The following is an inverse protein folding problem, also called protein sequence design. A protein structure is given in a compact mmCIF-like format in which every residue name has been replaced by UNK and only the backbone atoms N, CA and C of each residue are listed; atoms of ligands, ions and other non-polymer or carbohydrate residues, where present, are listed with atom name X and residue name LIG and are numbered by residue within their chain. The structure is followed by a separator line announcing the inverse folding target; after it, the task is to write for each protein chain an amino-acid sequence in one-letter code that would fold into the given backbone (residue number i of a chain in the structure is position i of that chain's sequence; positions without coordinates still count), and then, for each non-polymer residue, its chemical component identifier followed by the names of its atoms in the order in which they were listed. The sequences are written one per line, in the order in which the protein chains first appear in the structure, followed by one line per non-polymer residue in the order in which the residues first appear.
data_IF_449973421790
#
_entry.id   IF_449973421790
#
_cell.length_a   1.000
_cell.length_b   1.000
_cell.length_c   1.000
_cell.angle_alpha   90.00
_cell.angle_beta   90.00
_cell.angle_gamma   90.00
#
_symmetry.space_group_name_H-M   'P 1'
#
loop_
_entity.id
_entity.type
_entity.pdbx_description
1 polymer ?
#
# COMPACT_ATOMS: atom_id res chain seq x y z
N UNK A 1 12.03 -15.49 9.29
CA UNK A 1 10.96 -13.89 10.06
C UNK A 1 9.88 -14.34 9.27
N UNK A 2 8.83 -13.80 9.28
CA UNK A 2 7.65 -13.95 9.11
C UNK A 2 6.71 -12.91 9.33
N UNK A 3 6.55 -12.07 8.49
CA UNK A 3 5.88 -10.39 7.95
C UNK A 3 4.68 -10.69 7.54
N UNK A 4 3.91 -10.09 7.77
CA UNK A 4 2.45 -10.15 7.51
C UNK A 4 2.02 -8.85 6.84
N UNK A 5 1.93 -8.15 5.79
CA UNK A 5 1.47 -6.79 5.13
C UNK A 5 0.28 -6.88 5.13
N UNK A 6 -0.51 -5.83 5.48
CA UNK A 6 -1.82 -5.48 5.38
C UNK A 6 -2.10 -3.76 4.95
N UNK A 7 -3.47 -3.62 3.50
CA UNK A 7 -3.59 -2.55 3.02
C UNK A 7 -5.32 -2.91 2.66
N UNK A 8 -5.71 -1.89 3.09
CA UNK A 8 -7.03 -1.86 2.92
C UNK A 8 -7.80 -0.38 3.03
N UNK A 9 -6.69 0.59 2.10
CA UNK A 9 -7.08 1.75 1.94
C UNK A 9 -7.73 2.23 1.01
N UNK A 10 -8.10 0.79 -0.19
CA UNK A 10 -8.92 1.81 -0.96
C UNK A 10 -9.98 0.80 -1.47
N UNK A 11 -10.89 -0.05 -2.24
CA UNK A 11 -11.60 -0.90 -2.83
C UNK A 11 -11.08 -2.33 -2.65
N UNK A 12 -10.04 -2.51 -2.82
CA UNK A 12 -9.44 -3.91 -2.55
C UNK A 12 -8.60 -4.04 -1.37
N UNK A 13 -8.70 -5.43 -0.56
CA UNK A 13 -8.06 -6.30 -0.30
C UNK A 13 -6.52 -6.26 -0.78
N UNK A 14 -5.56 -5.90 0.17
CA UNK A 14 -4.46 -6.36 -0.04
C UNK A 14 -3.79 -7.11 0.90
N UNK A 15 -3.43 -8.13 1.27
CA UNK A 15 -2.64 -8.59 1.74
C UNK A 15 -1.46 -9.57 1.65
N UNK A 16 -0.37 -9.85 2.46
CA UNK A 16 1.19 -10.91 2.26
C UNK A 16 1.73 -11.12 2.83
N UNK A 17 1.76 -12.61 2.73
CA UNK A 17 2.57 -12.97 3.77
C UNK A 17 4.22 -13.60 3.18
N UNK A 18 4.83 -12.94 3.88
CA UNK A 18 6.12 -12.93 3.58
C UNK A 18 7.10 -13.50 4.44
N UNK A 19 7.88 -14.41 3.90
CA UNK A 19 9.35 -15.20 4.69
C UNK A 19 10.00 -15.02 4.36
N UNK A 20 11.38 -14.57 5.11
CA UNK A 20 12.71 -14.50 5.29
C UNK A 20 13.26 -13.23 3.38
N UNK A 21 12.74 -12.64 3.36
CA UNK A 21 12.18 -11.54 2.31
C UNK A 21 11.73 -12.03 1.45
N UNK A 22 11.22 -13.37 1.14
CA UNK A 22 10.45 -13.96 -0.01
C UNK A 22 8.94 -13.91 0.14
N UNK A 23 7.96 -13.29 -0.64
CA UNK A 23 7.12 -13.35 -1.07
C UNK A 23 5.89 -14.23 -1.39
N UNK A 24 5.95 -15.59 -0.26
CA UNK A 24 5.52 -16.27 -0.27
C UNK A 24 3.59 -16.79 -0.99
N UNK A 25 2.90 -15.07 -0.84
CA UNK A 25 1.34 -15.47 -1.77
C UNK A 25 1.08 -13.95 -0.93
N UNK A 26 0.38 -13.38 -1.61
CA UNK A 26 -0.41 -12.23 -1.92
C UNK A 26 -2.20 -12.11 -2.44
N UNK A 27 -2.80 -11.84 -1.73
CA UNK A 27 -4.30 -11.72 -2.02
C UNK A 27 -4.36 -10.25 -2.58
N UNK A 28 -5.23 -10.24 -3.43
CA UNK A 28 -5.49 -9.13 -3.33
C UNK A 28 -6.96 -9.26 -4.56
N UNK A 29 -7.66 -8.27 -3.57
CA UNK A 29 -9.50 -8.99 -3.82
C UNK A 29 -10.50 -7.29 -3.90
N UNK A 30 -11.37 -7.32 -4.36
CA UNK A 30 -11.98 -6.51 -4.72
C UNK A 30 -12.97 -6.61 -3.27
N UNK A 31 -13.14 -5.52 -2.29
CA UNK A 31 -14.01 -6.13 -1.75
C UNK A 31 -15.19 -4.74 -1.69
N UNK A 32 -16.68 -5.18 -2.13
CA UNK A 32 -18.03 -4.68 -1.58
C UNK A 32 -18.30 -3.81 -0.53
N UNK A 33 -18.02 -4.81 0.71
CA UNK A 33 -18.94 -4.93 2.02
C UNK A 33 -17.82 -5.52 3.08
N UNK A 34 -18.03 -4.67 4.07
CA UNK A 34 -17.76 -6.23 5.30
C UNK A 34 -16.25 -6.13 5.59
N UNK A 35 -15.66 -5.14 5.19
CA UNK A 35 -14.08 -4.97 5.17
C UNK A 35 -12.94 -5.27 6.43
N UNK A 36 -13.62 -5.56 7.35
CA UNK A 36 -13.02 -5.51 9.01
C UNK A 36 -13.17 -7.02 8.80
N UNK A 37 -14.89 -7.76 9.11
CA UNK A 37 -14.84 -8.78 8.86
C UNK A 37 -13.89 -10.26 7.97
N UNK A 38 -13.81 -9.47 6.59
CA UNK A 38 -13.31 -10.49 5.44
C UNK A 38 -11.73 -10.28 5.50
N UNK A 39 -11.09 -8.81 5.74
CA UNK A 39 -9.75 -8.97 6.21
C UNK A 39 -9.54 -10.01 7.44
N UNK A 40 -10.19 -10.46 8.27
CA UNK A 40 -9.68 -11.24 9.47
C UNK A 40 -9.84 -12.60 9.27
N UNK A 41 -11.06 -12.82 8.24
CA UNK A 41 -10.81 -14.20 7.90
C UNK A 41 -10.30 -14.58 6.68
N UNK A 42 -9.74 -13.59 5.45
CA UNK A 42 -8.61 -13.67 4.51
C UNK A 42 -7.04 -14.09 5.55
N UNK A 43 -6.65 -13.25 6.23
CA UNK A 43 -5.37 -13.04 7.19
C UNK A 43 -5.86 -14.85 7.82
N UNK A 44 -6.45 -15.17 8.43
CA UNK A 44 -6.72 -16.27 8.95
C UNK A 44 -6.65 -17.60 8.26
N UNK A 45 -7.02 -17.73 6.98
CA UNK A 45 -7.27 -18.59 5.85
C UNK A 45 -5.97 -18.51 5.25
N UNK A 46 -5.15 -17.04 4.94
CA UNK A 46 -3.69 -17.03 4.23
C UNK A 46 -2.63 -17.83 5.54
N UNK A 47 -3.20 -17.51 6.80
CA UNK A 47 -2.07 -18.37 7.60
C UNK A 47 -2.22 -19.77 7.52
N UNK A 48 -3.09 -20.27 7.89
CA UNK A 48 -3.84 -21.71 7.39
C UNK A 48 -3.22 -22.42 6.51
N UNK A 49 -3.61 -21.60 5.16
CA UNK A 49 -2.59 -22.33 3.99
C UNK A 49 -1.22 -22.70 4.25
N UNK A 50 -0.42 -22.20 4.87
CA UNK A 50 0.83 -22.47 4.96
C UNK A 50 1.26 -23.13 6.70
N UNK A 51 0.46 -23.46 7.14
CA UNK A 51 0.44 -24.35 8.94
C UNK A 51 0.68 -23.44 9.56
N UNK A 52 0.86 -21.92 9.45
CA UNK A 52 0.81 -21.05 10.32
C UNK A 52 -0.20 -20.61 11.25
N UNK A 53 0.25 -20.08 12.80
CA UNK A 53 -0.65 -19.56 13.43
C UNK A 53 -0.33 -18.12 13.66
N UNK A 54 -1.14 -17.44 14.63
CA UNK A 54 -0.44 -15.90 14.27
C UNK A 54 0.44 -15.14 15.02
N UNK A 55 0.59 -16.51 16.10
CA UNK A 55 1.86 -16.14 17.08
C UNK A 55 2.76 -16.56 16.08
N UNK A 56 3.40 -17.49 14.94
CA UNK A 56 4.44 -17.59 14.21
C UNK A 56 5.13 -16.22 13.45
N UNK A 57 4.23 -15.44 13.47
CA UNK A 57 4.09 -13.69 12.94
C UNK A 57 5.26 -12.92 13.44
N UNK A 58 6.16 -12.57 12.94
CA UNK A 58 6.92 -11.60 13.91
C UNK A 58 6.94 -10.33 14.00
N UNK A 59 6.28 -9.60 12.24
CA UNK A 59 6.20 -8.34 12.52
C UNK A 59 4.90 -8.26 11.71
N UNK A 60 4.46 -6.96 11.55
CA UNK A 60 3.37 -6.60 10.68
C UNK A 60 3.55 -5.12 10.11
N UNK A 61 3.26 -5.01 8.63
CA UNK A 61 3.40 -4.28 8.34
C UNK A 61 2.32 -3.50 7.53
N UNK A 62 1.81 -2.21 7.42
CA UNK A 62 0.15 -1.74 6.99
C UNK A 62 0.09 -0.72 6.58
N UNK A 63 -0.08 -0.26 5.57
CA UNK A 63 -0.36 0.96 4.90
C UNK A 63 -0.89 2.20 5.29
N UNK A 64 -0.50 3.15 5.19
CA UNK A 64 -0.54 4.45 6.94
C UNK A 64 -1.20 5.47 6.27
N UNK A 65 -1.64 5.56 4.46
CA UNK A 65 -2.28 6.14 3.60
C UNK A 65 -1.35 6.76 2.54
N UNK A 66 -1.48 7.47 1.83
CA UNK A 66 -2.95 7.96 1.83
C UNK A 66 -4.40 6.81 1.33
N UNK A 67 -5.61 7.26 1.36
CA UNK A 67 -6.42 6.09 1.11
C UNK A 67 -7.97 6.86 1.75
N UNK A 68 -9.01 5.98 1.70
CA UNK A 68 -9.93 5.57 2.21
C UNK A 68 -9.99 5.57 3.70
N UNK A 69 -10.39 6.80 4.31
CA UNK A 69 -10.56 6.59 6.08
C UNK A 69 -11.25 5.71 6.80
N UNK A 70 -12.22 5.07 6.04
CA UNK A 70 -12.74 3.81 7.03
C UNK A 70 -11.51 2.95 6.66
N UNK A 71 -11.38 2.41 5.34
CA UNK A 71 -10.13 1.39 5.32
C UNK A 71 -8.98 1.76 6.02
N UNK A 72 -8.14 2.66 6.09
CA UNK A 72 -6.94 3.11 6.73
C UNK A 72 -7.32 2.78 8.12
N UNK A 73 -8.90 3.46 9.14
CA UNK A 73 -8.58 3.21 10.49
C UNK A 73 -9.20 1.53 10.57
N UNK A 74 -9.61 0.72 9.44
CA UNK A 74 -9.66 -0.61 9.72
C UNK A 74 -8.37 -1.39 9.80
N UNK A 75 -7.44 -1.08 8.49
CA UNK A 75 -5.75 -1.61 8.77
C UNK A 75 -4.93 -1.05 9.96
N UNK A 76 -5.11 -0.34 10.41
CA UNK A 76 -4.07 0.49 11.52
C UNK A 76 -4.79 -0.46 12.39
N UNK A 77 -6.22 -0.66 13.09
CA UNK A 77 -6.82 -1.72 14.04
C UNK A 77 -5.96 -2.95 14.08
N UNK A 78 -6.41 -3.28 12.90
CA UNK A 78 -6.25 -4.61 12.77
C UNK A 78 -4.56 -5.04 13.15
N UNK A 79 -4.01 -4.24 12.31
CA UNK A 79 -2.25 -4.07 12.52
C UNK A 79 -2.18 -3.70 13.97
N UNK A 80 -2.46 -2.73 14.36
CA UNK A 80 -2.47 -2.68 15.92
C UNK A 80 -2.80 -3.49 16.79
N UNK A 81 -4.02 -4.13 16.91
CA UNK A 81 -4.39 -5.22 17.68
C UNK A 81 -3.50 -6.89 17.95
N UNK A 82 -3.09 -6.89 16.38
CA UNK A 82 -2.29 -8.12 16.11
C UNK A 82 -0.76 -7.90 16.99
N UNK A 83 -0.29 -6.69 16.44
CA UNK A 83 0.98 -6.59 16.86
C UNK A 83 1.19 -6.22 18.60
N UNK A 84 -0.10 -5.40 19.15
CA UNK A 84 -0.01 -5.72 20.57
C UNK A 84 -0.52 -6.66 21.37
N UNK A 85 -1.10 -7.36 20.97
CA UNK A 85 -1.88 -9.07 20.97
C UNK A 85 -0.66 -10.16 21.27
N UNK A 86 -0.21 -10.03 20.14
CA UNK A 86 1.17 -11.14 20.11
C UNK A 86 2.12 -10.20 20.15
N UNK A 87 3.04 -9.15 20.78
CA UNK A 87 3.96 -8.72 21.72
C UNK A 87 4.80 -8.05 20.12
N UNK A 88 4.51 -8.00 19.24
CA UNK A 88 5.33 -7.95 18.18
C UNK A 88 5.44 -6.82 17.52
N UNK A 89 6.54 -6.35 16.23
CA UNK A 89 6.80 -5.02 16.01
C UNK A 89 5.48 -4.91 15.05
N UNK A 90 5.22 -3.30 14.73
CA UNK A 90 4.50 -2.40 13.61
C UNK A 90 5.14 -1.77 13.18
N UNK A 91 5.02 -1.87 11.92
CA UNK A 91 5.46 -1.01 10.53
C UNK A 91 4.76 -0.12 9.99
N UNK A 92 5.00 0.77 9.52
CA UNK A 92 3.86 1.11 8.43
C UNK A 92 4.32 1.96 7.44
N UNK A 93 3.85 2.04 6.09
CA UNK A 93 4.57 2.30 4.60
C UNK A 93 3.39 3.18 4.10
N UNK A 94 3.90 4.38 3.69
CA UNK A 94 3.06 4.83 2.54
C UNK A 94 2.50 4.27 1.59
N UNK A 95 1.30 4.18 1.33
CA UNK A 95 0.41 3.72 -0.19
C UNK A 95 1.47 4.37 -1.60
N UNK A 96 1.97 6.20 -1.40
CA UNK A 96 2.45 6.04 -2.79
C UNK A 96 3.93 5.69 -2.81
N UNK A 97 4.33 5.38 -1.72
CA UNK A 97 5.63 4.70 -1.86
C UNK A 97 5.55 3.05 -2.40
N UNK A 98 4.17 2.14 -1.45
CA UNK A 98 4.00 0.87 -1.84
C UNK A 98 4.09 0.83 -3.15
N UNK A 99 3.15 1.63 -4.13
CA UNK A 99 3.03 1.78 -5.10
C UNK A 99 4.06 2.24 -6.60
N UNK A 100 5.25 3.16 -5.66
CA UNK A 100 5.79 3.55 -6.21
C UNK A 100 7.07 1.93 -6.48
N UNK A 101 7.45 1.10 -5.90
CA UNK A 101 8.25 -0.04 -5.67
C UNK A 101 7.52 -0.78 -6.51
N UNK A 102 6.54 -0.79 -7.28
CA UNK A 102 5.78 -1.94 -7.82
C UNK A 102 6.24 -1.53 -9.28
N UNK A 103 6.65 -0.16 -9.83
CA UNK A 103 7.28 0.31 -11.04
C UNK A 103 8.47 -0.36 -11.39
N UNK A 104 9.11 -1.10 -12.24
CA UNK A 104 10.24 -1.05 -12.47
C UNK A 104 10.88 -0.54 -13.80
N UNK A 105 11.76 -0.94 -13.99
CA UNK A 105 12.70 -0.40 -15.61
C UNK A 105 12.31 1.32 -15.67
N UNK A 106 11.68 2.03 -14.80
CA UNK A 106 11.45 3.65 -15.33
C UNK A 106 12.85 4.35 -13.95
N UNK A 107 13.21 5.41 -14.54
CA UNK A 107 13.86 6.88 -14.35
C UNK A 107 12.87 7.38 -13.00
N UNK A 108 11.71 7.96 -13.43
CA UNK A 108 10.88 8.11 -12.20
C UNK A 108 9.22 7.56 -12.65
N UNK A 109 8.68 7.60 -11.06
CA UNK A 109 8.09 6.48 -10.38
C UNK A 109 6.68 7.53 -9.99
N UNK A 110 5.60 7.74 -10.61
CA UNK A 110 4.56 8.47 -10.36
C UNK A 110 3.33 7.68 -9.71
N UNK A 111 3.51 7.79 -8.78
CA UNK A 111 2.35 6.95 -8.09
C UNK A 111 1.06 8.25 -7.51
N UNK A 112 -0.19 7.71 -8.08
CA UNK A 112 -1.46 8.96 -7.89
C UNK A 112 -2.41 8.53 -7.01
N UNK A 113 -3.41 8.66 -6.47
CA UNK A 113 -4.66 8.59 -5.88
C UNK A 113 -5.15 9.33 -6.01
N UNK A 114 -6.42 9.04 -6.87
CA UNK A 114 -7.44 10.52 -6.88
C UNK A 114 -7.99 10.75 -5.05
N UNK A 115 -8.01 12.11 -5.64
CA UNK A 115 -8.52 12.91 -4.63
C UNK A 115 -9.74 13.90 -4.77
N UNK A 116 -10.28 13.34 -5.31
CA UNK A 116 -11.46 14.42 -6.12
C UNK A 116 -10.86 15.46 -6.73
N UNK A 117 -12.34 16.41 -7.16
CA UNK A 117 -12.55 17.28 -7.89
C UNK A 117 -11.17 17.99 -8.32
N UNK A 118 -10.47 17.32 -9.28
CA UNK A 118 -9.34 17.58 -10.33
C UNK A 118 -8.10 17.33 -9.03
N UNK A 119 -7.89 17.03 -8.17
CA UNK A 119 -6.75 16.72 -6.70
C UNK A 119 -6.66 15.71 -6.75
N UNK A 120 -5.48 15.02 -6.17
CA UNK A 120 -4.75 13.81 -6.45
C UNK A 120 -4.03 13.69 -5.06
N UNK A 121 -3.72 12.80 -4.38
CA UNK A 121 -2.39 12.26 -3.58
C UNK A 121 -1.56 11.86 -4.57
N UNK A 122 -0.08 12.43 -4.58
CA UNK A 122 0.75 12.19 -5.91
C UNK A 122 2.53 12.46 -5.11
N UNK A 123 3.25 11.75 -5.91
CA UNK A 123 4.67 12.01 -5.44
C UNK A 123 5.62 11.59 -6.96
N UNK A 124 6.40 11.73 -6.55
CA UNK A 124 7.72 11.41 -7.79
C UNK A 124 8.77 10.88 -7.46
N UNK A 125 8.72 9.58 -7.88
CA UNK A 125 10.20 8.55 -7.08
C UNK A 125 11.16 8.64 -7.99
N UNK A 126 12.92 8.71 -7.96
CA UNK A 126 13.43 8.21 -8.81
C UNK A 126 14.09 6.56 -9.08
N UNK A 127 14.34 5.92 -9.99
CA UNK A 127 14.94 4.70 -10.45
C UNK A 127 14.97 4.01 -8.70
N UNK A 128 15.66 4.25 -7.71
CA UNK A 128 16.27 3.86 -6.40
C UNK A 128 15.02 4.06 -5.43
N UNK A 129 13.74 4.75 -5.98
CA UNK A 129 12.54 5.06 -4.80
C UNK A 129 13.19 5.88 -3.87
N UNK A 130 13.60 7.43 -4.64
CA UNK A 130 14.22 8.41 -3.28
C UNK A 130 12.94 9.47 -3.79
N UNK A 131 12.81 10.18 -2.98
CA UNK A 131 11.77 11.31 -3.25
C UNK A 131 12.45 12.14 -4.23
N UNK A 132 11.43 12.85 -5.15
CA UNK A 132 12.00 14.02 -6.53
C UNK A 132 10.72 14.68 -5.89
N UNK A 133 9.86 14.43 -5.65
CA UNK A 133 8.84 15.54 -4.94
C UNK A 133 8.54 14.53 -3.91
N UNK A 134 8.11 15.33 -3.02
CA UNK A 134 7.22 15.17 -1.55
C UNK A 134 5.83 14.53 -2.12
N UNK A 135 5.38 13.70 -1.28
CA UNK A 135 3.92 12.82 -1.30
C UNK A 135 3.23 14.20 -0.40
N UNK A 136 2.46 14.44 -1.44
CA UNK A 136 1.33 15.70 -1.06
C UNK A 136 -0.31 15.35 -1.79
N UNK A 137 -0.70 16.41 -1.38
CA UNK A 137 -2.22 16.51 -2.04
C UNK A 137 -1.84 17.56 -2.90
N UNK A 138 -2.11 17.87 -3.81
CA UNK A 138 -2.17 19.18 -5.04
C UNK A 138 -3.23 18.53 -6.38
N UNK A 139 -3.27 19.67 -7.01
CA UNK A 139 -3.62 19.58 -8.36
C UNK A 139 -3.24 18.79 -9.20
N UNK A 140 -3.87 17.85 -10.02
CA UNK A 140 -3.88 16.83 -10.56
C UNK A 140 -2.95 17.62 -12.17
N UNK A 141 -3.47 18.58 -12.54
CA UNK A 141 -2.43 19.14 -13.46
C UNK A 141 -1.03 20.26 -13.01
N UNK A 142 -1.03 20.24 -12.02
CA UNK A 142 0.43 20.92 -11.14
C UNK A 142 1.16 19.79 -11.11
N UNK A 143 0.65 18.53 -10.70
CA UNK A 143 1.47 17.37 -10.91
C UNK A 143 2.07 16.80 -12.60
N UNK A 144 1.30 16.80 -13.33
CA UNK A 144 1.40 16.49 -14.77
C UNK A 144 2.09 17.56 -15.35
N UNK A 145 2.07 19.10 -14.60
CA UNK A 145 3.53 19.88 -15.48
C UNK A 145 4.57 19.50 -14.51
N UNK A 146 4.67 19.34 -13.44
CA UNK A 146 6.06 18.83 -12.59
C UNK A 146 6.73 17.49 -13.85
N UNK A 147 5.61 16.73 -14.02
CA UNK A 147 6.04 15.55 -14.62
C UNK A 147 6.83 15.57 -16.05
N UNK A 148 6.10 16.84 -16.66
CA UNK A 148 6.59 17.15 -17.95
C UNK A 148 8.12 18.15 -18.25
N UNK A 149 8.29 18.26 -16.92
CA UNK A 149 9.52 19.22 -16.92
C UNK A 149 10.39 18.25 -16.04
N UNK A 150 10.55 17.25 -16.14
CA UNK A 150 11.69 16.06 -15.33
C UNK A 150 12.57 15.89 -16.20
N UNK A 151 13.98 15.68 -16.30
CA UNK A 151 14.88 15.79 -16.86
C UNK A 151 14.63 14.30 -17.98
N UNK A 152 13.59 13.29 -17.92
CA UNK A 152 13.92 12.77 -18.60
C UNK A 152 12.50 12.33 -19.12
N UNK A 153 12.37 11.30 -20.45
CA UNK A 153 10.49 10.86 -20.65
C UNK A 153 10.55 9.79 -20.11
N UNK A 154 11.49 9.05 -19.59
CA UNK A 154 11.40 7.58 -19.23
C UNK A 154 10.44 7.60 -17.45
N UNK A 155 9.20 8.13 -17.67
CA UNK A 155 8.73 7.89 -16.86
C UNK A 155 7.23 6.78 -16.72
N UNK A 156 6.47 6.61 -15.34
CA UNK A 156 5.31 5.86 -15.26
C UNK A 156 4.66 5.87 -14.13
N UNK A 157 3.27 6.54 -14.45
CA UNK A 157 2.03 6.32 -13.50
C UNK A 157 1.89 5.33 -13.38
N UNK A 158 1.24 5.01 -12.42
CA UNK A 158 0.17 3.94 -11.29
C UNK A 158 -0.66 4.71 -10.54
N UNK A 159 -2.07 4.63 -10.93
CA UNK A 159 -3.34 4.26 -10.71
C UNK A 159 -3.85 3.28 -9.87
N UNK A 160 -4.74 3.13 -8.62
CA UNK A 160 -5.58 2.11 -8.41
C UNK A 160 -6.64 1.52 -9.31
N UNK A 161 -7.06 3.27 -9.39
CA UNK A 161 -8.38 3.72 -10.28
C UNK A 161 -8.06 4.37 -11.26
N UNK A 162 -9.09 4.43 -12.09
CA UNK A 162 -9.13 5.27 -13.08
C UNK A 162 -9.13 6.41 -13.03
N UNK A 163 -8.21 7.80 -13.20
CA UNK A 163 -8.60 8.99 -12.80
C UNK A 163 -9.42 9.68 -13.50
N UNK A 164 -9.98 10.38 -13.33
CA UNK A 164 -10.82 11.38 -13.78
C UNK A 164 -10.68 12.74 -14.83
#
# INVERSE_FOLDING_TARGET
MISLFLDTSSNYLTLGLIKDNQVLKTIYELLANNLSKITLSRIDELLKEYNYQASDIDEIVCVSGPGSFTGLRICITIAKTYAYGLNKKLYSVSKLYAMACSIKDKAYKVPIIDARHGHVYGAVYDANNNLILEEQYMAKEALLKFVEELASPNYAYISEEALD
#
